data_IF_921541828520
#
_entry.id   IF_921541828520
#
_cell.length_a   1.000
_cell.length_b   1.000
_cell.length_c   1.000
_cell.angle_alpha   90.00
_cell.angle_beta   90.00
_cell.angle_gamma   90.00
#
_symmetry.space_group_name_H-M   'P 1'
#
loop_
_entity.id
_entity.type
_entity.pdbx_description
1 polymer ?
#
# COMPACT_ATOMS: atom_id res chain seq x y z
N UNK A 1 19.75 -2.98 11.11
CA UNK A 1 20.00 -2.23 9.81
C UNK A 1 21.91 -2.55 9.49
N UNK A 2 22.78 -2.08 10.57
CA UNK A 2 23.96 -1.89 10.93
C UNK A 2 24.61 -3.17 10.53
N UNK A 3 24.12 -4.70 11.05
CA UNK A 3 24.25 -6.10 11.00
C UNK A 3 24.09 -6.33 9.80
N UNK A 4 23.40 -5.91 9.03
CA UNK A 4 23.12 -6.79 7.50
C UNK A 4 23.82 -5.74 6.50
N UNK A 5 23.85 -4.62 6.99
CA UNK A 5 24.58 -3.97 5.58
C UNK A 5 26.20 -4.24 5.55
N UNK A 6 26.82 -5.13 6.74
CA UNK A 6 27.96 -5.65 7.28
C UNK A 6 28.18 -7.14 7.14
N UNK A 7 27.45 -8.03 6.66
CA UNK A 7 27.54 -9.41 6.72
C UNK A 7 26.43 -9.91 5.40
N UNK A 8 27.31 -10.41 4.22
CA UNK A 8 26.88 -10.62 3.18
C UNK A 8 25.73 -11.69 2.92
N UNK A 9 26.21 -12.77 3.74
CA UNK A 9 25.33 -14.20 4.40
C UNK A 9 24.19 -14.26 4.77
N UNK A 10 23.95 -12.86 5.79
CA UNK A 10 22.58 -12.61 6.38
C UNK A 10 21.32 -11.98 5.62
N UNK A 11 21.86 -11.01 4.74
CA UNK A 11 21.37 -10.42 3.39
C UNK A 11 20.81 -11.92 2.64
N UNK A 12 21.49 -12.76 2.41
CA UNK A 12 20.80 -14.33 1.81
C UNK A 12 20.17 -15.02 2.11
N UNK A 13 20.37 -14.85 3.86
CA UNK A 13 19.33 -15.68 4.89
C UNK A 13 17.97 -14.89 4.94
N UNK A 14 18.28 -13.47 4.93
CA UNK A 14 16.74 -12.43 4.94
C UNK A 14 16.14 -12.82 3.47
N UNK A 15 16.27 -12.50 2.40
CA UNK A 15 16.08 -13.14 0.79
C UNK A 15 15.43 -14.53 0.82
N UNK A 16 15.94 -15.36 1.60
CA UNK A 16 15.24 -17.17 1.29
C UNK A 16 14.44 -17.01 2.07
N UNK A 17 14.61 -16.21 3.24
CA UNK A 17 12.93 -16.19 4.11
C UNK A 17 11.97 -15.33 3.88
N UNK A 18 12.27 -14.01 2.64
CA UNK A 18 10.79 -13.54 2.19
C UNK A 18 10.39 -14.34 1.03
N UNK A 19 11.25 -15.07 0.36
CA UNK A 19 11.10 -15.87 -0.53
C UNK A 19 9.95 -16.77 0.24
N UNK A 20 10.55 -17.55 0.95
CA UNK A 20 9.45 -18.55 1.44
C UNK A 20 8.12 -17.91 2.43
N UNK A 21 7.99 -16.79 2.27
CA UNK A 21 6.63 -16.31 3.36
C UNK A 21 6.19 -15.88 2.17
N UNK A 22 6.59 -14.97 0.88
CA UNK A 22 5.63 -15.07 -0.43
C UNK A 22 5.13 -16.28 -0.76
N UNK A 23 5.57 -17.64 -0.44
CA UNK A 23 5.38 -19.25 -0.83
C UNK A 23 4.52 -19.39 -0.06
N UNK A 24 3.82 -18.46 0.95
CA UNK A 24 3.06 -19.31 2.26
C UNK A 24 3.06 -20.60 3.10
N UNK A 25 4.98 -20.46 2.95
CA UNK A 25 5.52 -21.15 4.20
C UNK A 25 4.74 -21.25 5.15
N UNK A 26 4.44 -22.15 6.05
CA UNK A 26 3.16 -21.81 6.73
C UNK A 26 4.03 -21.90 8.23
N UNK A 27 5.76 -22.09 8.41
CA UNK A 27 6.40 -22.32 9.72
C UNK A 27 6.68 -20.56 9.59
N UNK A 28 7.28 -20.02 8.83
CA UNK A 28 7.84 -18.99 8.07
C UNK A 28 6.34 -17.71 8.65
N UNK A 29 5.53 -17.83 8.47
CA UNK A 29 3.98 -17.42 8.42
C UNK A 29 3.44 -17.03 9.72
N UNK A 30 3.90 -18.55 10.71
CA UNK A 30 3.65 -18.55 12.02
C UNK A 30 4.65 -17.62 12.68
N UNK A 31 5.73 -17.63 12.61
CA UNK A 31 6.70 -16.86 12.90
C UNK A 31 6.72 -15.13 12.74
N UNK A 32 6.73 -15.06 11.53
CA UNK A 32 6.04 -13.45 11.06
C UNK A 32 5.21 -13.52 12.03
N UNK A 33 3.62 -13.90 11.69
CA UNK A 33 2.43 -13.69 12.65
C UNK A 33 2.57 -12.92 13.91
N UNK A 34 3.86 -14.54 15.16
CA UNK A 34 4.28 -14.09 16.42
C UNK A 34 4.66 -12.69 16.30
N UNK A 35 5.33 -12.37 15.34
CA UNK A 35 6.51 -10.95 15.87
C UNK A 35 5.68 -10.20 15.45
N UNK A 36 4.81 -9.55 14.64
CA UNK A 36 3.92 -8.96 14.76
C UNK A 36 2.62 -8.35 15.34
N UNK A 37 2.44 -9.58 16.45
CA UNK A 37 1.55 -9.88 17.45
C UNK A 37 1.82 -9.19 18.88
N UNK A 38 3.36 -9.19 18.76
CA UNK A 38 4.40 -8.65 19.55
C UNK A 38 4.82 -7.16 19.63
N UNK A 39 4.48 -6.77 18.15
CA UNK A 39 4.47 -5.40 17.81
C UNK A 39 3.22 -4.61 18.03
N UNK A 40 1.96 -5.25 17.52
CA UNK A 40 0.78 -4.85 17.52
C UNK A 40 0.62 -4.34 19.44
N UNK A 41 1.03 -5.89 20.08
CA UNK A 41 0.89 -5.38 21.69
C UNK A 41 1.13 -3.92 22.01
N UNK A 42 2.87 -3.80 21.62
CA UNK A 42 3.42 -2.98 22.22
C UNK A 42 2.88 -1.57 21.65
N UNK A 43 2.14 -1.81 20.58
CA UNK A 43 1.57 -0.41 19.79
C UNK A 43 0.23 -0.01 20.75
N UNK A 44 -0.72 -1.06 21.47
CA UNK A 44 -1.95 -1.08 21.93
C UNK A 44 -1.77 -0.78 23.19
N UNK A 45 -0.47 -0.90 23.83
CA UNK A 45 -0.14 -0.69 25.63
C UNK A 45 0.03 1.22 25.53
N UNK A 46 0.41 1.48 24.01
CA UNK A 46 0.97 2.70 24.10
C UNK A 46 -0.22 4.02 23.77
N UNK A 47 -1.31 3.19 22.70
CA UNK A 47 -2.27 3.53 22.57
C UNK A 47 -3.67 4.25 23.87
N UNK A 48 -3.49 2.36 24.48
CA UNK A 48 -4.41 2.71 26.08
C UNK A 48 -3.89 3.32 26.52
N UNK A 49 -2.27 3.97 26.91
CA UNK A 49 -2.21 4.79 27.74
C UNK A 49 -2.24 6.18 27.59
N UNK A 50 -2.92 6.75 26.09
CA UNK A 50 -3.14 7.97 25.49
C UNK A 50 -4.39 8.13 25.15
N UNK A 51 -5.34 6.83 25.47
CA UNK A 51 -7.11 7.01 25.79
C UNK A 51 -6.99 6.84 24.34
N UNK A 52 -6.35 6.48 23.23
CA UNK A 52 -6.71 6.34 21.69
C UNK A 52 -7.10 4.90 21.18
N UNK A 53 -8.94 5.26 20.85
CA UNK A 53 -9.12 4.13 20.27
C UNK A 53 -9.56 4.21 18.85
N UNK A 54 -9.55 2.78 17.95
CA UNK A 54 -9.63 3.15 16.84
C UNK A 54 -11.28 2.19 16.40
N UNK A 55 -11.76 2.57 15.78
CA UNK A 55 -13.25 2.09 15.58
C UNK A 55 -12.68 0.75 14.01
N UNK A 56 -11.84 0.84 13.66
CA UNK A 56 -11.00 -0.05 12.76
C UNK A 56 -9.79 -0.01 12.18
N UNK A 57 -9.01 -0.88 12.24
CA UNK A 57 -7.99 -1.53 11.90
C UNK A 57 -7.83 -1.48 10.33
N UNK A 58 -6.71 -1.40 9.11
CA UNK A 58 -6.59 -2.39 8.03
C UNK A 58 -5.18 -2.31 7.74
N UNK A 59 -5.05 -3.52 7.39
CA UNK A 59 -3.67 -4.29 7.25
C UNK A 59 -3.45 -4.10 5.63
N UNK A 60 -2.45 -3.47 5.47
CA UNK A 60 -1.90 -3.57 3.59
C UNK A 60 -1.61 -5.37 3.18
N UNK A 61 -1.46 -6.18 4.02
CA UNK A 61 -1.24 -7.43 3.56
C UNK A 61 -2.76 -8.11 3.20
N UNK A 62 -4.05 -7.54 3.65
CA UNK A 62 -5.07 -8.34 3.74
C UNK A 62 -5.75 -7.76 1.86
N UNK A 63 -4.93 -6.53 1.54
CA UNK A 63 -5.71 -5.67 0.39
C UNK A 63 -4.59 -5.71 -0.64
N UNK A 64 -2.93 -6.04 -0.60
CA UNK A 64 -2.53 -6.03 -1.46
C UNK A 64 -2.44 -6.38 -3.25
N UNK A 65 -3.50 -7.42 -2.84
CA UNK A 65 -4.06 -8.46 -4.41
C UNK A 65 -5.22 -7.29 -4.81
N UNK A 66 -6.07 -6.96 -3.96
CA UNK A 66 -7.07 -6.23 -4.48
C UNK A 66 -7.29 -4.87 -5.47
N UNK A 67 -6.15 -4.31 -5.19
CA UNK A 67 -6.33 -2.68 -5.69
C UNK A 67 -6.41 -3.13 -7.43
N UNK A 68 -5.97 -4.22 -7.98
CA UNK A 68 -5.59 -4.87 -9.45
C UNK A 68 -6.39 -4.57 -10.53
N UNK A 69 -7.82 -4.96 -9.66
CA UNK A 69 -8.98 -4.63 -10.44
C UNK A 69 -9.27 -3.33 -10.75
N UNK A 70 -9.41 -2.34 -9.59
CA UNK A 70 -10.09 -1.04 -9.78
C UNK A 70 -8.97 -0.48 -11.35
N UNK A 71 -7.80 -0.30 -11.04
CA UNK A 71 -6.91 -0.32 -12.02
C UNK A 71 -7.12 -0.69 -13.41
N UNK A 72 -7.28 -2.03 -13.54
CA UNK A 72 -8.06 -2.28 -15.13
C UNK A 72 -9.40 -1.89 -15.42
N UNK A 73 -9.97 -1.27 -14.59
CA UNK A 73 -11.51 -0.85 -15.26
C UNK A 73 -11.20 0.66 -15.66
N UNK A 74 -10.24 1.25 -14.91
CA UNK A 74 -10.05 2.42 -15.70
C UNK A 74 -8.87 2.66 -16.65
N UNK A 75 -8.37 1.90 -17.07
CA UNK A 75 -7.45 2.05 -17.99
C UNK A 75 -8.02 2.81 -19.37
N UNK A 76 -9.46 2.71 -19.47
CA UNK A 76 -9.94 3.47 -20.54
C UNK A 76 -10.32 4.78 -21.32
N UNK A 77 -9.51 5.42 -19.95
CA UNK A 77 -9.84 6.99 -19.41
C UNK A 77 -8.88 7.79 -20.12
N UNK A 78 -8.77 8.76 -20.46
CA UNK A 78 -7.91 9.80 -21.28
C UNK A 78 -6.38 10.21 -20.41
N UNK A 79 -6.59 9.67 -19.03
CA UNK A 79 -5.97 10.22 -18.25
C UNK A 79 -4.75 8.60 -17.65
N UNK A 80 -4.89 7.81 -17.77
CA UNK A 80 -4.67 6.44 -17.46
C UNK A 80 -4.18 5.95 -19.16
N UNK A 81 -2.48 6.10 -19.14
CA UNK A 81 -2.06 5.03 -20.11
C UNK A 81 -1.36 3.42 -19.96
N UNK A 82 -1.79 2.57 -20.50
CA UNK A 82 -1.24 0.96 -20.62
C UNK A 82 0.29 1.24 -21.40
N UNK A 83 1.36 1.33 -20.73
CA UNK A 83 2.29 1.31 -21.82
C UNK A 83 3.24 0.02 -21.77
N UNK A 84 4.37 0.29 -22.74
CA UNK A 84 5.20 -1.52 -23.04
C UNK A 84 5.34 -1.88 -21.81
N UNK A 85 5.01 -3.57 -22.04
CA UNK A 85 4.59 -4.38 -21.30
C UNK A 85 3.77 -5.04 -20.06
N UNK A 86 2.90 -3.78 -19.84
CA UNK A 86 1.31 -3.68 -19.66
C UNK A 86 1.12 -2.72 -18.18
N UNK A 87 1.88 -2.06 -18.00
CA UNK A 87 2.51 -1.00 -16.78
C UNK A 87 1.63 0.13 -16.98
N UNK A 88 0.86 -0.01 -16.16
CA UNK A 88 -0.19 1.57 -16.18
C UNK A 88 0.24 2.92 -15.31
N UNK A 89 0.51 3.99 -16.36
CA UNK A 89 0.49 5.11 -15.54
C UNK A 89 -0.45 5.76 -15.73
N UNK A 90 -0.54 7.02 -14.34
CA UNK A 90 -1.23 8.15 -14.41
C UNK A 90 -0.77 9.17 -14.96
N UNK A 91 -1.17 9.54 -16.03
CA UNK A 91 -0.56 11.19 -16.66
C UNK A 91 -1.22 12.31 -15.73
N UNK A 92 -0.32 12.48 -14.69
CA UNK A 92 -0.54 14.03 -13.66
C UNK A 92 0.04 15.29 -14.05
N UNK A 93 0.80 15.31 -15.37
CA UNK A 93 1.81 16.45 -15.38
C UNK A 93 0.53 17.74 -16.17
N UNK A 94 -0.50 17.09 -16.32
CA UNK A 94 -1.31 18.72 -16.82
C UNK A 94 -1.90 19.05 -15.14
N UNK A 95 -1.94 18.08 -14.36
CA UNK A 95 -2.70 19.36 -13.22
C UNK A 95 -1.37 19.40 -12.23
N UNK A 96 -0.27 19.78 -12.90
CA UNK A 96 1.41 19.89 -12.40
C UNK A 96 1.62 19.17 -11.05
N UNK A 97 1.23 17.58 -11.46
CA UNK A 97 1.92 17.02 -10.49
C UNK A 97 2.51 15.92 -11.62
N UNK A 98 3.67 15.25 -11.27
CA UNK A 98 4.56 14.15 -11.34
C UNK A 98 3.37 12.78 -12.10
N UNK A 99 3.43 12.43 -13.05
CA UNK A 99 3.32 10.93 -13.15
C UNK A 99 3.29 9.65 -12.29
N UNK A 100 2.58 9.08 -12.15
CA UNK A 100 2.72 8.14 -11.13
C UNK A 100 2.17 6.81 -12.10
N UNK A 101 3.19 5.31 -11.78
CA UNK A 101 3.05 4.25 -11.76
C UNK A 101 2.17 3.33 -10.77
N UNK A 102 0.95 2.85 -11.47
CA UNK A 102 -0.31 2.55 -10.65
C UNK A 102 -0.05 0.66 -10.54
N UNK A 103 0.48 0.08 -11.91
CA UNK A 103 1.07 -1.17 -12.37
C UNK A 103 2.06 -1.37 -12.72
N UNK A 104 3.14 -2.15 -12.09
CA UNK A 104 4.28 -2.59 -12.75
C UNK A 104 4.39 -3.59 -14.06
N UNK A 105 5.02 -3.54 -14.86
CA UNK A 105 5.03 -4.88 -15.78
C UNK A 105 4.94 -6.23 -15.71
N UNK A 106 5.69 -6.08 -14.79
CA UNK A 106 5.73 -7.79 -14.20
C UNK A 106 3.99 -7.87 -12.85
N UNK A 107 3.47 -7.16 -13.09
CA UNK A 107 1.92 -6.58 -13.03
C UNK A 107 2.05 -6.61 -10.92
N UNK A 108 2.87 -6.10 -10.92
CA UNK A 108 3.21 -6.51 -9.44
C UNK A 108 1.97 -4.68 -8.78
N UNK A 109 1.86 -4.56 -7.70
CA UNK A 109 0.88 -3.42 -7.51
C UNK A 109 1.91 -2.77 -6.32
N UNK A 110 1.48 -1.46 -6.28
CA UNK A 110 2.93 -0.56 -5.90
C UNK A 110 1.54 -0.04 -4.73
N UNK A 111 2.13 0.96 -3.94
CA UNK A 111 1.41 1.58 -2.43
C UNK A 111 0.27 1.90 -3.27
N UNK A 112 0.15 3.01 -4.12
CA UNK A 112 -0.49 3.50 -4.66
C UNK A 112 -1.88 3.01 -5.18
N UNK A 113 -1.94 1.84 -5.66
CA UNK A 113 -2.88 0.75 -5.66
C UNK A 113 -3.45 0.52 -4.73
N UNK A 114 -2.61 0.17 -3.84
CA UNK A 114 -3.10 -0.63 -2.42
C UNK A 114 -4.15 0.88 -1.74
N UNK A 115 -3.47 1.86 -1.56
CA UNK A 115 -3.93 2.84 -1.28
C UNK A 115 -5.41 3.21 -1.71
N UNK A 116 -5.75 3.14 -3.03
CA UNK A 116 -6.41 3.51 -4.01
C UNK A 116 -7.89 2.31 -3.24
N UNK A 117 -7.76 1.25 -3.34
CA UNK A 117 -8.10 0.28 -2.82
C UNK A 117 -8.93 0.72 -1.20
N UNK A 118 -7.85 0.91 -0.50
CA UNK A 118 -8.34 1.25 0.62
C UNK A 118 -9.04 2.15 0.56
N UNK A 119 -9.19 3.91 0.33
CA UNK A 119 -9.96 4.77 -0.45
C UNK A 119 -11.38 4.21 -0.82
N UNK A 120 -11.68 2.80 -1.62
CA UNK A 120 -13.10 2.66 -1.94
C UNK A 120 -13.58 1.94 -0.73
N UNK A 121 -13.06 0.80 0.24
CA UNK A 121 -13.10 0.06 1.14
C UNK A 121 -13.39 1.02 2.23
N UNK A 122 -12.62 2.00 2.40
CA UNK A 122 -13.21 3.00 3.06
C UNK A 122 -14.93 3.39 3.14
N UNK A 123 -14.81 4.03 2.56
CA UNK A 123 -16.07 4.57 2.09
C UNK A 123 -17.31 3.66 1.55
N UNK A 124 -17.06 2.24 1.41
CA UNK A 124 -17.94 1.08 1.57
C UNK A 124 -18.42 0.95 3.10
N UNK A 125 -17.42 0.81 3.70
CA UNK A 125 -17.38 0.56 5.20
C UNK A 125 -18.34 1.25 6.22
N UNK A 126 -18.37 3.05 5.95
CA UNK A 126 -18.23 3.69 6.71
C UNK A 126 -19.37 5.32 5.73
N UNK A 127 -19.44 4.92 4.58
CA UNK A 127 -20.06 5.95 3.69
C UNK A 127 -19.91 7.20 3.96
N UNK A 128 -18.91 7.56 4.51
CA UNK A 128 -18.39 9.43 4.71
C UNK A 128 -18.56 9.61 3.76
N UNK A 129 -18.61 11.35 4.16
CA UNK A 129 -18.63 12.48 3.73
C UNK A 129 -17.46 13.46 2.91
N UNK A 130 -16.67 13.13 4.28
CA UNK A 130 -15.23 13.64 4.36
C UNK A 130 -13.98 12.82 4.94
N UNK A 131 -13.10 12.12 4.63
CA UNK A 131 -11.87 11.37 4.76
C UNK A 131 -10.33 12.66 5.03
N UNK A 132 -9.58 12.39 6.43
CA UNK A 132 -8.69 13.33 6.26
C UNK A 132 -7.67 12.69 6.97
N UNK A 133 -6.64 12.44 5.71
CA UNK A 133 -5.41 11.88 5.99
C UNK A 133 -3.90 11.86 6.72
N UNK A 134 -3.83 11.62 8.17
CA UNK A 134 -3.04 12.51 9.07
C UNK A 134 -1.71 11.63 9.08
N UNK A 135 -0.96 12.58 7.94
CA UNK A 135 0.56 11.37 8.15
C UNK A 135 1.71 12.53 7.90
N UNK A 136 2.99 12.02 7.55
CA UNK A 136 4.12 12.74 7.43
C UNK A 136 3.99 13.58 6.32
N UNK A 137 4.83 14.93 6.90
CA UNK A 137 4.96 15.66 5.55
C UNK A 137 5.47 15.46 4.46
N UNK A 138 7.09 14.70 4.56
CA UNK A 138 7.38 13.85 3.53
C UNK A 138 6.65 13.01 2.33
N UNK A 139 5.14 12.71 2.81
CA UNK A 139 4.24 12.18 2.13
C UNK A 139 3.17 13.17 1.27
N UNK A 140 3.45 14.81 1.24
CA UNK A 140 2.63 15.43 0.46
C UNK A 140 2.80 15.70 -1.03
N UNK A 141 3.84 14.92 -1.34
CA UNK A 141 3.80 14.99 -2.83
C UNK A 141 2.91 13.44 -3.39
N UNK A 142 3.12 12.86 -2.44
CA UNK A 142 2.19 11.54 -3.41
C UNK A 142 0.74 11.20 -2.62
N UNK A 143 0.47 11.88 -1.69
CA UNK A 143 -1.26 12.02 -1.14
C UNK A 143 -1.82 13.07 -2.57
N UNK A 144 -0.85 14.69 -2.86
CA UNK A 144 -1.48 15.10 -4.07
C UNK A 144 -1.68 14.15 -5.21
N UNK A 145 -0.69 13.30 -5.34
CA UNK A 145 -1.19 12.18 -6.53
C UNK A 145 -2.05 11.65 -6.34
N UNK A 146 -2.09 10.82 -5.06
CA UNK A 146 -3.17 9.50 -4.94
C UNK A 146 -4.64 10.59 -4.94
N UNK A 147 -4.85 11.59 -4.36
CA UNK A 147 -6.08 12.16 -4.25
C UNK A 147 -6.82 13.26 -5.83
N UNK A 148 -5.59 13.23 -6.55
CA UNK A 148 -5.86 13.34 -7.67
C UNK A 148 -6.52 12.19 -8.94
N UNK A 149 -5.25 11.37 -8.23
CA UNK A 149 -6.03 9.83 -9.04
C UNK A 149 -7.59 9.46 -8.79
N UNK A 150 -7.65 9.30 -7.37
CA UNK A 150 -9.12 9.05 -6.98
C UNK A 150 -9.89 10.09 -7.41
N UNK A 151 -10.25 11.62 -7.57
CA UNK A 151 -10.97 12.16 -8.23
C UNK A 151 -11.31 11.94 -9.83
N UNK A 152 -10.41 11.23 -10.15
CA UNK A 152 -9.76 10.60 -11.87
C UNK A 152 -10.85 9.46 -12.00
N UNK A 153 -10.53 8.87 -10.88
CA UNK A 153 -11.71 7.30 -10.99
C UNK A 153 -13.27 7.10 -10.27
N UNK A 154 -13.20 8.45 -9.98
CA UNK A 154 -14.56 8.61 -9.61
C UNK A 154 -15.62 9.63 -10.03
N UNK A 155 -15.27 10.49 -11.27
CA UNK A 155 -15.74 11.61 -12.37
C UNK A 155 -16.73 10.39 -13.03
#
# INVERSE_FOLDING_TARGET
DEKLQNDPDLNQEAEDLLHKWENNDPNIRAIWKMMNTWAKKGFNESFSKLDVKFDKEYFESDIYKKGKEIINTAIDGENFEQVEDNAVIARLEKYNLPDKVLLRSDGTSLYVTQDIYLAKKKKEDFNYDKSIYVVGNEQNTYFKQLFKILELFIA
#
